data_IF_835384137380
#
_entry.id   IF_835384137380
#
_cell.length_a   1.000
_cell.length_b   1.000
_cell.length_c   1.000
_cell.angle_alpha   90.00
_cell.angle_beta   90.00
_cell.angle_gamma   90.00
#
_symmetry.space_group_name_H-M   'P 1'
#
loop_
_entity.id
_entity.type
_entity.pdbx_description
1 polymer ?
#
# COMPACT_ATOMS: atom_id res chain seq x y z
N UNK A 1 48.96 26.11 -10.15
CA UNK A 1 48.13 26.59 -9.08
C UNK A 1 46.81 27.21 -9.25
N UNK A 2 46.91 27.91 -9.90
CA UNK A 2 44.79 28.79 -9.95
C UNK A 2 44.60 27.57 -10.64
N UNK A 3 44.68 27.27 -12.04
CA UNK A 3 44.06 25.79 -12.43
C UNK A 3 43.50 25.05 -12.17
N UNK A 4 44.29 24.47 -11.06
CA UNK A 4 44.30 22.85 -10.68
C UNK A 4 43.45 23.57 -9.26
N UNK A 5 43.31 24.75 -8.59
CA UNK A 5 42.38 24.96 -7.86
C UNK A 5 40.64 25.08 -8.18
N UNK A 6 40.88 25.69 -9.67
CA UNK A 6 39.81 25.86 -10.27
C UNK A 6 38.95 24.65 -10.73
N UNK A 7 40.00 23.43 -10.88
CA UNK A 7 39.37 22.11 -11.58
C UNK A 7 38.96 21.63 -10.10
N UNK A 8 39.47 21.66 -8.91
CA UNK A 8 39.21 20.78 -7.86
C UNK A 8 37.89 21.67 -7.17
N UNK A 9 37.59 22.59 -7.62
CA UNK A 9 36.10 23.59 -6.83
C UNK A 9 35.20 23.02 -7.93
N UNK A 10 35.55 22.89 -9.17
CA UNK A 10 34.65 22.66 -10.21
C UNK A 10 33.92 20.61 -9.73
N UNK A 11 34.60 20.04 -9.39
CA UNK A 11 34.51 18.44 -9.40
C UNK A 11 34.11 18.34 -7.67
N UNK A 12 34.48 18.98 -6.96
CA UNK A 12 33.63 19.19 -5.00
C UNK A 12 32.00 19.59 -5.55
N UNK A 13 32.37 20.71 -6.66
CA UNK A 13 30.48 20.95 -7.07
C UNK A 13 29.76 20.13 -7.74
N UNK A 14 30.14 19.63 -8.69
CA UNK A 14 29.65 18.54 -9.17
C UNK A 14 29.20 17.32 -8.34
N UNK A 15 30.36 16.61 -7.25
CA UNK A 15 29.83 15.72 -6.44
C UNK A 15 28.56 16.04 -5.57
N UNK A 16 28.89 17.74 -5.46
CA UNK A 16 27.71 18.31 -4.07
C UNK A 16 26.41 17.76 -5.05
N UNK A 17 26.59 18.44 -6.28
CA UNK A 17 25.02 17.68 -7.00
C UNK A 17 24.36 17.05 -6.81
N UNK A 18 25.18 15.36 -7.22
CA UNK A 18 25.29 14.71 -7.64
C UNK A 18 25.04 14.13 -5.62
N UNK A 19 25.57 14.66 -4.40
CA UNK A 19 24.46 13.77 -3.42
C UNK A 19 23.46 14.72 -2.98
N UNK A 20 23.30 15.65 -3.49
CA UNK A 20 22.04 16.65 -3.10
C UNK A 20 20.68 16.02 -3.57
N UNK A 21 20.84 15.36 -5.31
CA UNK A 21 20.48 14.34 -5.72
C UNK A 21 19.63 13.62 -5.42
N UNK A 22 20.95 12.82 -5.12
CA UNK A 22 20.53 11.36 -4.27
C UNK A 22 19.89 11.63 -3.35
N UNK A 23 19.91 12.41 -2.35
CA UNK A 23 19.30 12.39 -1.31
C UNK A 23 18.47 13.28 -1.49
N UNK A 24 17.85 13.67 -1.82
CA UNK A 24 16.55 14.06 -2.25
C UNK A 24 15.52 13.19 -3.38
N UNK A 25 16.22 12.01 -3.88
CA UNK A 25 15.59 10.76 -4.27
C UNK A 25 14.94 9.93 -3.23
N UNK A 26 16.37 9.45 -2.41
CA UNK A 26 16.07 9.09 -1.34
C UNK A 26 14.95 9.60 -0.26
N UNK A 27 15.07 10.34 0.32
CA UNK A 27 13.98 11.06 0.79
C UNK A 27 12.75 11.10 0.44
N UNK A 28 12.73 11.02 -0.62
CA UNK A 28 11.42 11.01 -1.61
C UNK A 28 11.11 9.16 -1.17
N UNK A 29 11.77 8.75 -1.95
CA UNK A 29 11.40 7.09 -1.55
C UNK A 29 10.92 6.65 -0.37
N UNK A 30 11.78 7.54 1.06
CA UNK A 30 10.98 7.18 1.98
C UNK A 30 9.79 7.73 2.30
N UNK A 31 9.47 8.33 2.01
CA UNK A 31 7.82 9.19 1.86
C UNK A 31 6.98 8.55 1.23
N UNK A 32 7.23 7.75 0.56
CA UNK A 32 6.55 6.84 -0.33
C UNK A 32 6.35 5.69 0.53
N UNK A 33 7.54 4.75 0.95
CA UNK A 33 7.47 3.76 1.89
C UNK A 33 6.56 4.14 3.17
N UNK A 34 6.76 4.95 3.55
CA UNK A 34 6.13 5.47 5.02
C UNK A 34 4.48 5.58 4.50
N UNK A 35 4.29 6.19 3.38
CA UNK A 35 3.11 6.55 3.19
C UNK A 35 1.96 5.20 2.99
N UNK A 36 2.87 4.15 2.33
CA UNK A 36 2.07 2.73 1.84
C UNK A 36 2.17 2.02 3.34
N UNK A 37 3.17 1.79 3.88
CA UNK A 37 3.40 1.10 5.19
C UNK A 37 1.84 1.74 6.41
N UNK A 38 2.02 2.90 5.93
CA UNK A 38 0.28 3.49 6.88
C UNK A 38 -0.88 3.35 6.49
N UNK A 39 -1.01 3.50 5.39
CA UNK A 39 -2.53 2.80 4.69
C UNK A 39 -2.51 1.18 4.71
N UNK A 40 -1.58 0.24 4.78
CA UNK A 40 -1.42 -1.16 5.04
C UNK A 40 -2.06 -1.63 6.34
N UNK A 41 -1.13 -0.43 7.17
CA UNK A 41 -1.76 -0.67 8.91
C UNK A 41 -2.79 -0.19 9.23
N UNK A 42 -3.45 0.69 8.54
CA UNK A 42 -4.73 1.10 8.50
C UNK A 42 -5.57 0.43 8.22
N UNK A 43 -5.49 -0.47 6.75
CA UNK A 43 -6.23 -1.22 6.18
C UNK A 43 -6.27 -2.45 7.47
N UNK A 44 -5.38 -2.76 7.97
CA UNK A 44 -5.37 -4.10 8.88
C UNK A 44 -5.82 -3.94 10.24
N UNK A 45 -5.97 -2.82 10.89
CA UNK A 45 -6.60 -2.07 12.13
C UNK A 45 -8.13 -2.13 11.56
N UNK A 46 -8.82 -1.89 9.93
CA UNK A 46 -10.24 -1.80 9.83
C UNK A 46 -10.68 -3.07 9.65
N UNK A 47 -9.39 -3.91 8.97
CA UNK A 47 -10.00 -5.48 8.81
C UNK A 47 -9.94 -6.28 10.61
N UNK A 48 -9.00 -5.75 11.37
CA UNK A 48 -9.35 -6.28 12.85
C UNK A 48 -10.32 -5.84 13.41
N UNK A 49 -10.69 -4.66 12.94
CA UNK A 49 -12.28 -4.16 13.76
C UNK A 49 -13.27 -4.47 13.68
N UNK A 50 -13.27 -4.57 11.99
CA UNK A 50 -14.90 -5.30 11.17
C UNK A 50 -14.88 -7.01 10.89
N UNK A 51 -13.55 -7.53 11.00
CA UNK A 51 -13.25 -8.50 10.18
C UNK A 51 -13.92 -8.41 8.64
N UNK A 52 -12.84 -9.76 8.14
CA UNK A 52 -12.63 -9.63 6.44
C UNK A 52 -14.36 -10.33 5.86
N UNK A 53 -15.16 -10.99 6.59
CA UNK A 53 -16.72 -10.64 5.97
C UNK A 53 -17.63 -9.65 6.06
N UNK A 54 -17.05 -8.66 6.92
CA UNK A 54 -18.14 -7.48 6.83
C UNK A 54 -18.53 -6.39 5.77
N UNK A 55 -19.78 -6.65 5.34
CA UNK A 55 -20.24 -6.12 4.31
C UNK A 55 -19.44 -6.90 2.57
N UNK A 56 -18.97 -8.17 2.95
CA UNK A 56 -19.30 -9.03 1.82
C UNK A 56 -20.35 -10.11 1.65
N UNK A 57 -20.90 -10.16 0.40
CA UNK A 57 -22.27 -10.92 -0.11
C UNK A 57 -22.43 -11.96 0.64
N UNK A 58 -23.60 -12.94 0.72
CA UNK A 58 -23.90 -14.02 1.15
C UNK A 58 -23.31 -15.01 0.28
N UNK A 59 -23.03 -14.92 -1.50
CA UNK A 59 -22.82 -15.36 -2.56
C UNK A 59 -22.32 -14.42 -3.65
N UNK A 60 -21.74 -14.65 -4.80
CA UNK A 60 -20.88 -13.81 -5.54
C UNK A 60 -20.22 -13.15 -5.13
N UNK A 61 -20.03 -11.99 -6.11
CA UNK A 61 -18.84 -10.73 -6.05
C UNK A 61 -19.75 -9.49 -5.27
N UNK A 62 -18.64 -9.05 -4.73
CA UNK A 62 -19.51 -7.80 -4.29
C UNK A 62 -17.99 -6.51 -4.43
N UNK A 63 -18.28 -5.44 -5.18
CA UNK A 63 -17.57 -4.45 -4.83
C UNK A 63 -17.52 -2.92 -4.28
N UNK A 64 -16.93 -2.23 -3.54
CA UNK A 64 -17.68 -1.20 -2.27
C UNK A 64 -15.82 -0.59 -2.25
N UNK A 65 -16.19 1.18 -2.22
CA UNK A 65 -15.14 1.94 -1.96
C UNK A 65 -15.49 2.25 -0.19
N UNK A 66 -14.28 2.29 0.31
CA UNK A 66 -14.40 2.74 1.03
C UNK A 66 -13.14 4.21 1.52
N UNK A 67 -13.73 4.83 2.28
CA UNK A 67 -12.90 5.91 2.77
C UNK A 67 -11.93 5.43 3.97
N UNK A 68 -10.55 5.61 3.88
CA UNK A 68 -9.77 5.56 4.79
C UNK A 68 -8.94 6.25 5.21
N UNK A 69 -9.11 6.58 6.97
CA UNK A 69 -8.51 7.71 7.25
C UNK A 69 -6.86 6.50 8.50
N UNK A 70 -5.80 7.41 7.86
CA UNK A 70 -4.57 6.67 8.10
C UNK A 70 -4.27 7.53 9.38
N UNK A 71 -3.54 7.52 9.91
CA UNK A 71 -2.47 7.89 10.79
C UNK A 71 -2.14 9.53 11.00
N UNK A 72 -2.38 10.42 11.71
CA UNK A 72 -1.84 11.55 11.56
C UNK A 72 -3.53 12.35 10.80
N UNK A 73 -4.76 12.07 10.36
CA UNK A 73 -5.45 12.32 9.94
C UNK A 73 -5.76 12.83 8.44
N UNK A 74 -4.77 11.70 7.67
CA UNK A 74 -4.84 11.55 6.39
C UNK A 74 -5.41 11.10 5.79
N UNK A 75 -6.88 11.38 4.74
CA UNK A 75 -8.06 10.60 4.11
C UNK A 75 -7.15 10.18 3.04
N UNK A 76 -7.38 9.14 2.89
CA UNK A 76 -7.66 7.87 1.61
C UNK A 76 -8.74 8.02 0.99
N UNK A 77 -9.63 8.55 -0.14
CA UNK A 77 -10.96 8.81 -0.35
C UNK A 77 -11.32 7.56 -1.42
N UNK A 78 -10.41 6.94 -2.06
CA UNK A 78 -10.54 5.90 -3.21
C UNK A 78 -9.93 3.91 -2.40
N UNK A 79 -10.36 3.52 -2.10
CA UNK A 79 -10.01 2.47 -1.62
C UNK A 79 -11.07 1.24 -1.58
N UNK A 80 -10.80 1.12 -2.98
CA UNK A 80 -11.70 0.01 -3.75
C UNK A 80 -11.24 -1.75 -3.18
N UNK A 81 -12.79 -1.62 -2.16
CA UNK A 81 -13.05 -2.96 -1.53
C UNK A 81 -13.57 -4.46 -2.10
N UNK A 82 -13.24 -5.32 -3.35
CA UNK A 82 -13.22 -6.11 -3.38
C UNK A 82 -13.84 -7.73 -2.66
N UNK A 83 -14.72 -8.21 -2.54
CA UNK A 83 -15.31 -9.25 -1.60
C UNK A 83 -15.94 -10.64 -2.81
N UNK A 84 -15.15 -11.67 -2.63
CA UNK A 84 -16.03 -12.94 -3.07
C UNK A 84 -15.95 -13.69 -2.03
N UNK A 85 -17.38 -14.62 -2.37
CA UNK A 85 -16.83 -15.86 -1.85
C UNK A 85 -16.84 -17.22 -2.47
N UNK A 86 -16.28 -17.88 -2.03
CA UNK A 86 -15.47 -19.00 -2.20
C UNK A 86 -16.03 -20.13 -1.78
N UNK A 87 -16.91 -21.12 -2.44
CA UNK A 87 -16.92 -22.99 -1.18
C UNK A 87 -15.88 -23.42 -1.19
N UNK A 88 -15.21 -23.94 -0.12
CA UNK A 88 -14.10 -24.82 0.50
C UNK A 88 -14.57 -26.16 1.31
N UNK A 89 -13.99 -27.28 0.60
CA UNK A 89 -14.69 -28.78 1.47
C UNK A 89 -13.54 -28.66 2.68
N UNK A 90 -14.10 -28.83 3.61
CA UNK A 90 -12.97 -29.27 4.69
C UNK A 90 -13.32 -30.30 4.99
N UNK A 91 -12.12 -31.16 5.48
CA UNK A 91 -12.42 -32.73 5.76
C UNK A 91 -11.74 -33.16 7.27
N UNK A 92 -12.43 -33.17 7.27
CA UNK A 92 -11.71 -33.61 9.20
C UNK A 92 -12.28 -34.49 9.92
N UNK A 93 -11.72 -35.58 10.60
CA UNK A 93 -11.85 -37.16 10.57
C UNK A 93 -12.84 -37.72 9.65
N UNK A 94 -13.08 -38.07 8.78
CA UNK A 94 -13.61 -38.68 7.84
C UNK A 94 -14.87 -37.94 7.51
N UNK A 95 -15.37 -36.79 7.81
CA UNK A 95 -16.49 -36.08 7.74
C UNK A 95 -15.86 -34.14 6.86
N UNK A 96 -16.94 -34.66 5.95
CA UNK A 96 -16.65 -33.56 4.63
C UNK A 96 -17.73 -32.63 4.55
N UNK A 97 -17.45 -31.07 5.30
CA UNK A 97 -18.46 -29.58 5.54
C UNK A 97 -17.98 -29.71 4.38
N UNK A 98 -18.93 -28.19 3.29
CA UNK A 98 -18.58 -26.92 2.88
C UNK A 98 -18.56 -26.59 3.66
N UNK A 99 -17.43 -25.25 3.68
CA UNK A 99 -17.54 -24.01 4.43
C UNK A 99 -17.17 -22.79 3.14
N UNK A 100 -17.83 -21.68 3.47
CA UNK A 100 -17.92 -20.48 2.66
C UNK A 100 -17.19 -19.54 3.38
N UNK A 101 -14.92 -19.39 2.34
CA UNK A 101 -14.73 -18.72 2.46
C UNK A 101 -14.49 -17.57 2.22
N UNK A 102 -14.49 -15.89 2.96
CA UNK A 102 -14.59 -15.19 2.29
C UNK A 102 -12.79 -14.86 1.54
N UNK A 103 -12.83 -14.20 0.18
CA UNK A 103 -11.77 -13.99 -0.62
C UNK A 103 -11.59 -12.52 -0.54
N UNK A 104 -10.59 -11.34 0.12
CA UNK A 104 -11.27 -9.99 -0.07
C UNK A 104 -9.91 -9.23 -0.76
N UNK A 105 -9.76 -8.74 -1.36
CA UNK A 105 -9.15 -7.43 -2.14
C UNK A 105 -9.09 -6.14 -1.76
N UNK A 106 -7.97 -5.51 -1.95
CA UNK A 106 -8.06 -4.28 -1.33
C UNK A 106 -7.29 -3.47 -2.21
N UNK A 107 -7.43 -2.14 -3.19
CA UNK A 107 -6.95 -1.55 -3.74
C UNK A 107 -6.97 0.44 -3.29
N UNK A 108 -6.02 0.85 -3.19
CA UNK A 108 -5.76 1.88 -2.81
C UNK A 108 -4.57 2.75 -4.32
N UNK A 109 -5.28 3.55 -5.04
CA UNK A 109 -4.77 4.33 -5.48
C UNK A 109 -4.76 5.73 -4.91
N UNK A 110 -3.14 6.10 -4.66
CA UNK A 110 -2.92 7.91 -4.35
C UNK A 110 -1.32 7.93 -5.01
N UNK A 111 -1.66 8.34 -6.33
CA UNK A 111 -0.15 8.90 -7.08
C UNK A 111 0.79 9.92 -6.43
N UNK A 112 -0.65 11.14 -5.44
CA UNK A 112 0.48 11.66 -4.75
C UNK A 112 1.02 11.09 -3.44
N UNK A 113 0.76 10.57 -3.11
CA UNK A 113 1.33 9.81 -1.71
C UNK A 113 2.23 8.72 -2.19
N UNK A 114 1.26 7.91 -2.99
CA UNK A 114 1.92 6.15 -3.16
C UNK A 114 3.15 6.69 -4.11
N UNK A 115 3.21 7.81 -4.50
CA UNK A 115 4.71 8.18 -6.39
C UNK A 115 4.70 7.44 -6.96
N UNK A 116 3.24 6.44 -7.25
CA UNK A 116 3.03 6.02 -8.65
C UNK A 116 1.01 5.42 -8.67
N UNK A 117 0.99 5.70 -9.93
CA UNK A 117 -0.79 5.49 -10.33
C UNK A 117 -0.42 3.97 -10.30
N UNK A 118 0.11 2.83 -9.69
CA UNK A 118 -0.39 1.49 -9.21
C UNK A 118 -0.95 1.71 -8.13
N UNK A 119 -1.67 0.36 -7.97
CA UNK A 119 -2.41 0.36 -7.36
C UNK A 119 -1.39 -0.45 -5.62
N UNK A 120 -1.93 0.27 -4.43
CA UNK A 120 -1.83 -0.70 -3.34
C UNK A 120 -2.56 -1.67 -3.28
N UNK A 121 -1.69 -3.23 -4.16
CA UNK A 121 -2.99 -4.62 -3.60
C UNK A 121 -2.58 -4.90 -2.33
N UNK A 122 -3.63 -5.16 -1.32
CA UNK A 122 -3.68 -6.17 -0.39
C UNK A 122 -4.67 -7.36 -0.44
N UNK A 123 -4.35 -8.79 -0.40
CA UNK A 123 -5.30 -9.80 -1.04
C UNK A 123 -4.97 -10.73 0.89
N UNK A 124 -6.03 -11.56 0.83
CA UNK A 124 -6.07 -12.62 1.35
C UNK A 124 -6.89 -13.95 0.68
#
# INVERSE_FOLDING_TARGET
>A
MLLEALVATILVGSFGFALAYAAARSAAAQRTGNAQNLAVGALRSQLQATGFADGCPDAGNNQTSLQLTLAEGIELKSVDRSCSIAESTVTASGVSKTVKVPHVEFRAVDPVRFGSSDPLLLKN
#
